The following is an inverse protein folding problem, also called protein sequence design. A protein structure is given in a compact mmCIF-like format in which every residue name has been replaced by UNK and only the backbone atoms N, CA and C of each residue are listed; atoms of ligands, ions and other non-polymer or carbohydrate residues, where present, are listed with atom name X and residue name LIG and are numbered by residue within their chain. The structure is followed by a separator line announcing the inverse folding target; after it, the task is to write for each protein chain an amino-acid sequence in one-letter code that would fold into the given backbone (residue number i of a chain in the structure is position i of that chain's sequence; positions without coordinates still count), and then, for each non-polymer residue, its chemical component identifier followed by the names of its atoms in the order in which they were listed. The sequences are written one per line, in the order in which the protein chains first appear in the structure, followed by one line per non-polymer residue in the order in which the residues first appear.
data_IF_207449608479
#
_entry.id   IF_207449608479
#
_cell.length_a   1.000
_cell.length_b   1.000
_cell.length_c   1.000
_cell.angle_alpha   90.00
_cell.angle_beta   90.00
_cell.angle_gamma   90.00
#
_symmetry.space_group_name_H-M   'P 1'
#
loop_
_entity.id
_entity.type
_entity.pdbx_description
1 polymer ?
#
# COMPACT_ATOMS: atom_id res chain seq x y z
N UNK A 1 -28.03 -7.97 9.43
CA UNK A 1 -27.37 -9.73 8.27
C UNK A 1 -26.04 -9.58 8.59
N UNK A 2 -25.30 -10.35 8.56
CA UNK A 2 -23.79 -10.33 8.97
C UNK A 2 -23.25 -10.63 7.45
N UNK A 3 -22.17 -9.88 7.27
CA UNK A 3 -21.62 -9.55 5.91
C UNK A 3 -20.96 -10.69 5.37
N UNK A 4 -21.57 -11.56 4.64
CA UNK A 4 -21.19 -12.92 3.44
C UNK A 4 -19.76 -12.52 3.30
N UNK A 5 -19.71 -12.00 2.92
CA UNK A 5 -18.22 -11.76 1.81
C UNK A 5 -17.16 -10.75 1.94
N UNK A 6 -16.13 -10.17 1.66
CA UNK A 6 -15.71 -8.76 2.00
C UNK A 6 -16.32 -8.09 0.94
N UNK A 7 -15.88 -6.82 0.92
CA UNK A 7 -16.16 -5.95 -0.52
C UNK A 7 -15.33 -6.22 -1.07
N UNK A 8 -16.25 -6.21 -2.42
CA UNK A 8 -14.79 -6.15 -3.64
C UNK A 8 -14.90 -4.94 -4.12
N UNK A 9 -13.91 -4.59 -5.09
CA UNK A 9 -13.55 -3.02 -6.32
C UNK A 9 -15.37 -2.84 -6.69
N UNK A 10 -15.96 -4.33 -7.36
CA UNK A 10 -16.90 -3.49 -8.09
C UNK A 10 -18.29 -3.65 -7.04
N UNK A 11 -18.63 -4.25 -6.07
CA UNK A 11 -19.20 -3.40 -4.63
C UNK A 11 -18.70 -1.98 -4.53
N UNK A 12 -17.86 -1.64 -4.67
CA UNK A 12 -17.03 -0.27 -4.17
C UNK A 12 -17.34 0.32 -5.31
N UNK A 13 -17.32 0.43 -6.52
CA UNK A 13 -17.54 1.00 -7.78
C UNK A 13 -19.20 1.42 -7.55
N UNK A 14 -20.22 0.48 -7.80
CA UNK A 14 -21.77 0.14 -7.58
C UNK A 14 -22.06 1.49 -6.76
N UNK A 15 -21.50 1.14 -5.57
CA UNK A 15 -21.70 1.63 -4.31
C UNK A 15 -21.36 3.42 -4.36
N UNK A 16 -20.38 3.77 -4.77
CA UNK A 16 -19.79 4.88 -4.96
C UNK A 16 -20.95 5.97 -6.04
N UNK A 17 -21.08 5.30 -7.02
CA UNK A 17 -22.04 5.63 -8.05
C UNK A 17 -23.82 6.91 -7.31
N UNK A 18 -23.41 6.24 -6.03
CA UNK A 18 -24.73 5.97 -5.48
C UNK A 18 -24.53 6.98 -3.94
N UNK A 19 -23.51 7.11 -3.89
CA UNK A 19 -22.65 7.81 -2.66
C UNK A 19 -22.93 8.89 -2.12
N UNK A 20 -23.01 9.81 -1.18
CA UNK A 20 -23.30 11.11 -0.91
C UNK A 20 -22.32 11.79 -1.61
N UNK A 21 -22.44 12.80 -2.52
CA UNK A 21 -21.80 14.29 -3.42
C UNK A 21 -21.03 14.72 -1.69
N UNK A 22 -19.61 15.03 -2.41
CA UNK A 22 -18.87 16.03 -0.92
C UNK A 22 -17.68 16.72 -2.00
N UNK A 23 -17.42 17.42 -1.74
CA UNK A 23 -16.31 18.11 -2.40
C UNK A 23 -15.14 17.74 -1.87
N UNK A 24 -13.78 18.20 -2.45
CA UNK A 24 -12.50 17.55 -2.43
C UNK A 24 -12.28 18.55 -0.83
N UNK A 25 -12.52 20.01 -1.11
CA UNK A 25 -12.23 20.55 0.10
C UNK A 25 -13.18 20.29 1.49
N UNK A 26 -13.92 20.51 1.40
CA UNK A 26 -15.19 19.78 2.26
C UNK A 26 -14.80 18.22 3.50
N UNK A 27 -14.21 17.06 1.85
CA UNK A 27 -14.04 16.31 2.74
C UNK A 27 -12.33 16.38 3.39
N UNK A 28 -11.19 17.02 2.81
CA UNK A 28 -10.27 16.80 3.39
C UNK A 28 -9.94 18.19 4.43
N UNK A 29 -10.65 19.26 4.29
CA UNK A 29 -10.59 20.48 5.48
C UNK A 29 -11.35 20.29 6.60
N UNK A 30 -12.74 19.55 6.10
CA UNK A 30 -13.92 19.63 7.48
C UNK A 30 -13.98 17.97 8.08
N UNK A 31 -14.65 16.90 7.28
CA UNK A 31 -14.75 15.74 7.06
C UNK A 31 -13.37 14.57 8.02
N UNK A 32 -12.46 14.46 7.66
CA UNK A 32 -11.41 13.84 8.24
C UNK A 32 -10.89 14.66 9.29
N UNK A 33 -10.52 15.91 9.09
CA UNK A 33 -10.27 16.55 10.51
C UNK A 33 -11.41 16.27 11.41
N UNK A 34 -12.10 16.95 11.42
CA UNK A 34 -13.61 17.04 12.05
C UNK A 34 -13.67 15.30 13.19
N UNK A 35 -13.98 14.64 12.20
CA UNK A 35 -13.94 13.05 12.62
C UNK A 35 -12.91 12.41 13.60
N UNK A 36 -12.01 12.57 12.86
CA UNK A 36 -10.80 12.12 13.70
C UNK A 36 -9.92 12.87 14.97
N UNK A 37 -10.64 14.43 14.88
CA UNK A 37 -10.37 14.94 16.37
C UNK A 37 -11.48 14.68 17.36
N UNK A 38 -12.94 14.45 16.62
CA UNK A 38 -13.73 13.58 17.87
C UNK A 38 -13.10 12.37 18.45
N UNK A 39 -13.03 11.30 17.11
CA UNK A 39 -12.86 10.29 17.99
C UNK A 39 -11.36 9.94 18.70
N UNK A 40 -10.16 11.07 18.43
CA UNK A 40 -9.31 11.07 19.39
C UNK A 40 -10.04 11.36 20.75
N UNK A 41 -10.71 12.49 21.03
CA UNK A 41 -11.35 12.58 22.13
C UNK A 41 -11.92 11.46 22.76
N UNK A 42 -13.20 11.20 21.81
CA UNK A 42 -14.16 9.97 22.49
C UNK A 42 -13.08 8.92 23.43
N UNK A 43 -12.29 8.11 22.71
CA UNK A 43 -11.49 6.90 22.99
C UNK A 43 -10.21 7.71 23.64
N UNK A 44 -9.87 8.74 24.28
CA UNK A 44 -8.92 9.81 24.84
C UNK A 44 -7.21 9.33 24.77
N UNK A 45 -6.94 9.34 23.00
CA UNK A 45 -6.38 8.82 22.43
C UNK A 45 -4.59 9.38 22.69
N UNK A 46 -3.95 9.15 23.66
CA UNK A 46 -2.65 10.10 24.10
C UNK A 46 -1.62 8.97 24.00
N UNK A 47 -0.70 9.53 22.76
CA UNK A 47 0.53 8.52 22.99
C UNK A 47 1.90 9.42 24.12
N UNK A 48 2.51 8.06 24.48
CA UNK A 48 3.60 8.67 25.56
C UNK A 48 4.55 9.21 24.63
N UNK A 49 6.14 9.39 24.71
CA UNK A 49 7.11 9.56 24.32
C UNK A 49 7.53 8.55 23.63
N UNK A 50 7.27 7.68 23.94
CA UNK A 50 8.17 6.18 23.22
C UNK A 50 7.32 6.02 21.25
N UNK A 51 8.11 5.45 20.84
CA UNK A 51 7.53 5.68 19.55
C UNK A 51 6.74 4.27 19.00
N UNK A 52 7.12 3.10 19.84
CA UNK A 52 6.19 2.42 19.86
C UNK A 52 5.51 2.59 21.01
N UNK A 53 3.91 2.54 21.35
CA UNK A 53 3.20 2.24 22.00
C UNK A 53 3.16 0.60 22.73
N UNK A 54 3.14 0.55 23.95
CA UNK A 54 3.34 -0.83 24.86
C UNK A 54 1.79 -1.03 25.47
N UNK A 55 1.35 -0.24 25.75
CA UNK A 55 0.36 0.14 26.40
C UNK A 55 -0.64 -0.88 25.80
N UNK A 56 -1.19 -1.65 26.89
CA UNK A 56 -2.59 -2.64 25.40
C UNK A 56 -3.73 -1.91 25.25
N UNK A 57 -4.20 -1.16 26.43
CA UNK A 57 -5.74 -0.45 26.54
C UNK A 57 -5.62 0.51 25.59
N UNK A 58 -4.31 1.33 25.34
CA UNK A 58 -4.21 2.50 24.67
C UNK A 58 -4.20 1.99 22.51
N UNK A 59 -3.51 0.96 22.81
CA UNK A 59 -3.55 0.30 21.69
C UNK A 59 -4.74 -0.54 21.09
N UNK A 60 -5.39 -0.82 22.01
CA UNK A 60 -6.98 -1.61 21.91
C UNK A 60 -8.22 -0.04 21.39
N UNK A 61 -7.96 0.68 22.18
CA UNK A 61 -8.50 1.89 21.73
C UNK A 61 -8.48 2.42 20.80
N UNK A 62 -7.01 2.37 19.94
CA UNK A 62 -6.55 3.04 18.27
C UNK A 62 -7.15 2.44 17.38
N UNK A 63 -7.24 1.37 17.96
CA UNK A 63 -8.14 -0.26 16.74
C UNK A 63 -9.25 0.37 16.67
N UNK A 64 -9.97 0.46 17.63
CA UNK A 64 -11.67 0.95 17.37
C UNK A 64 -11.83 2.52 17.09
N UNK A 65 -11.09 3.19 17.87
CA UNK A 65 -11.03 4.62 17.03
C UNK A 65 -11.18 4.58 15.42
N UNK A 66 -10.00 3.91 14.81
CA UNK A 66 -9.47 3.59 13.54
C UNK A 66 -10.60 2.84 12.61
N UNK A 67 -11.28 1.97 13.33
CA UNK A 67 -12.53 1.19 12.40
C UNK A 67 -13.42 1.74 12.78
N UNK A 68 -13.94 2.62 13.83
CA UNK A 68 -15.29 3.47 13.57
C UNK A 68 -14.69 5.36 12.56
N UNK A 69 -13.35 5.07 12.74
CA UNK A 69 -13.23 6.24 11.81
C UNK A 69 -13.59 5.90 10.60
N UNK A 70 -13.51 4.84 9.89
CA UNK A 70 -13.40 4.07 8.48
C UNK A 70 -15.13 3.71 8.05
N UNK A 71 -15.57 3.39 9.30
CA UNK A 71 -17.35 3.22 8.83
C UNK A 71 -18.19 4.54 9.15
N UNK A 72 -17.56 5.31 10.06
CA UNK A 72 -18.60 6.88 10.26
C UNK A 72 -18.03 7.75 9.29
N UNK A 73 -16.64 7.73 8.36
CA UNK A 73 -16.50 8.61 7.92
C UNK A 73 -16.42 8.06 6.36
N UNK A 74 -15.93 7.13 5.74
CA UNK A 74 -16.10 6.37 4.71
C UNK A 74 -15.13 6.33 3.96
N UNK A 75 -15.31 6.49 2.47
CA UNK A 75 -13.78 6.57 1.65
C UNK A 75 -14.19 7.69 0.10
N UNK A 76 -13.61 8.42 0.61
CA UNK A 76 -13.46 9.28 -0.98
C UNK A 76 -12.99 9.08 -2.37
N UNK A 77 -14.22 9.25 -2.82
CA UNK A 77 -13.81 9.00 -4.89
C UNK A 77 -13.71 10.24 -5.30
N UNK A 78 -12.21 10.93 -5.77
CA UNK A 78 -12.00 11.68 -6.06
C UNK A 78 -12.73 12.15 -7.47
N UNK A 79 -12.85 11.18 -8.47
CA UNK A 79 -13.43 11.08 -9.67
C UNK A 79 -14.61 11.22 -9.68
N UNK A 80 -15.21 10.83 -8.67
CA UNK A 80 -16.99 10.97 -8.63
C UNK A 80 -17.38 12.17 -7.90
N UNK A 81 -16.50 12.61 -6.88
CA UNK A 81 -16.50 13.69 -5.77
C UNK A 81 -17.44 13.28 -4.55
N UNK A 82 -17.73 11.82 -4.58
CA UNK A 82 -18.40 10.85 -3.59
C UNK A 82 -17.97 10.49 -2.73
N UNK A 83 -18.66 9.94 -1.49
CA UNK A 83 -18.12 8.83 -0.27
C UNK A 83 -19.03 7.85 -0.26
N UNK A 84 -18.18 6.97 -0.47
CA UNK A 84 -18.27 5.41 0.06
C UNK A 84 -18.42 4.81 1.27
N UNK A 85 -19.89 4.34 1.95
CA UNK A 85 -19.84 4.25 3.10
C UNK A 85 -19.91 2.87 3.75
N UNK A 86 -19.40 2.29 4.94
CA UNK A 86 -18.97 0.48 4.59
C UNK A 86 -19.24 0.41 6.20
N UNK A 87 -19.94 -0.69 6.14
CA UNK A 87 -20.63 -1.25 7.74
C UNK A 87 -19.25 -1.76 8.05
N UNK A 88 -19.23 -1.96 9.69
CA UNK A 88 -18.65 -2.71 10.41
C UNK A 88 -18.58 -4.22 10.23
N UNK A 89 -19.71 -4.44 9.83
CA UNK A 89 -19.42 -6.17 9.32
C UNK A 89 -18.51 -6.74 8.37
N UNK A 90 -18.51 -5.28 7.50
CA UNK A 90 -18.13 -5.68 5.89
C UNK A 90 -16.11 -5.59 6.03
N UNK A 91 -15.82 -4.28 7.05
CA UNK A 91 -14.63 -4.20 7.42
C UNK A 91 -14.13 -5.62 8.39
N UNK A 92 -14.98 -5.96 9.40
CA UNK A 92 -14.64 -7.52 10.07
C UNK A 92 -14.56 -8.51 9.38
N UNK A 93 -15.37 -8.38 8.25
CA UNK A 93 -15.06 -9.53 7.46
C UNK A 93 -13.45 -9.94 6.58
N UNK A 94 -13.51 -8.91 6.26
CA UNK A 94 -12.36 -7.87 5.59
C UNK A 94 -11.14 -8.44 6.30
N UNK A 95 -11.37 -8.41 6.99
CA UNK A 95 -10.14 -8.31 8.33
C UNK A 95 -9.64 -10.35 8.66
N UNK A 96 -10.63 -10.64 8.85
CA UNK A 96 -10.87 -11.95 8.88
C UNK A 96 -10.85 -13.30 7.76
N UNK A 97 -10.58 -12.46 7.00
CA UNK A 97 -10.23 -13.17 5.80
C UNK A 97 -8.76 -12.73 4.67
N UNK A 98 -8.55 -11.86 5.24
CA UNK A 98 -6.66 -11.27 5.16
C UNK A 98 -5.76 -12.55 5.40
N UNK A 99 -5.19 -13.05 4.18
CA UNK A 99 -4.09 -13.91 4.24
C UNK A 99 -2.50 -14.06 5.16
N UNK A 100 -2.63 -15.33 6.11
CA UNK A 100 -1.61 -15.21 7.04
C UNK A 100 0.06 -14.87 6.82
N UNK A 101 -0.10 -15.56 5.18
CA UNK A 101 1.50 -15.49 4.78
C UNK A 101 1.20 -15.45 3.55
N UNK A 102 2.26 -14.97 2.58
CA UNK A 102 2.74 -15.13 1.17
C UNK A 102 3.96 -15.60 0.64
N UNK A 103 4.15 -16.34 -0.33
CA UNK A 103 5.39 -16.26 -0.82
C UNK A 103 5.65 -15.42 -2.17
N UNK A 104 6.86 -14.59 -1.78
CA UNK A 104 7.11 -13.29 -2.72
C UNK A 104 8.64 -14.18 -3.42
N UNK A 105 8.11 -13.80 -5.30
CA UNK A 105 9.20 -14.58 -5.84
C UNK A 105 8.97 -16.26 -5.92
N UNK A 106 10.21 -17.04 -6.73
CA UNK A 106 10.27 -18.12 -6.67
C UNK A 106 11.17 -18.96 -6.56
N UNK A 107 11.63 -19.80 -6.45
CA UNK A 107 12.91 -21.27 -6.38
C UNK A 107 13.53 -20.58 -5.22
N UNK A 108 15.03 -20.56 -5.69
CA UNK A 108 15.76 -20.09 -4.53
C UNK A 108 16.03 -18.61 -3.94
N UNK A 109 15.67 -17.63 -4.79
CA UNK A 109 15.05 -16.36 -4.70
C UNK A 109 13.64 -15.88 -3.69
N UNK A 110 12.61 -16.88 -3.47
CA UNK A 110 11.35 -16.60 -3.00
C UNK A 110 12.03 -16.64 -1.60
N UNK A 111 10.78 -15.69 -0.85
CA UNK A 111 11.03 -14.70 0.80
C UNK A 111 9.37 -15.61 1.42
N UNK A 112 9.30 -15.84 2.29
CA UNK A 112 8.27 -16.07 3.00
C UNK A 112 7.80 -14.60 3.41
N UNK A 113 6.88 -14.14 3.26
CA UNK A 113 6.27 -13.22 3.87
C UNK A 113 4.68 -13.47 4.87
N UNK A 114 5.56 -13.17 6.11
CA UNK A 114 4.51 -13.37 7.62
C UNK A 114 4.35 -12.51 8.27
N UNK A 115 3.41 -12.63 9.33
CA UNK A 115 2.86 -11.51 10.30
C UNK A 115 4.16 -11.29 11.83
N UNK A 116 4.75 -10.45 11.86
CA UNK A 116 5.68 -10.08 12.98
C UNK A 116 5.04 -9.19 13.81
N UNK A 117 5.59 -9.57 15.31
CA UNK A 117 5.23 -9.25 16.72
C UNK A 117 6.20 -8.22 16.96
N UNK A 118 5.73 -7.10 17.64
CA UNK A 118 6.55 -6.00 18.02
C UNK A 118 8.13 -6.37 18.41
N UNK A 119 7.95 -7.66 19.09
CA UNK A 119 9.40 -7.92 19.47
C UNK A 119 10.02 -9.26 18.79
N UNK A 120 9.51 -9.63 17.72
CA UNK A 120 10.00 -10.87 16.51
C UNK A 120 11.68 -10.68 16.55
N UNK A 121 12.00 -12.03 16.93
CA UNK A 121 13.70 -12.19 16.74
C UNK A 121 13.50 -12.55 15.35
N UNK A 122 12.99 -12.90 14.38
CA UNK A 122 13.19 -12.45 13.02
C UNK A 122 13.03 -11.30 12.18
N UNK A 123 14.28 -10.91 10.89
CA UNK A 123 14.67 -10.06 10.31
C UNK A 123 12.93 -9.61 9.61
N UNK A 124 12.89 -8.09 9.29
CA UNK A 124 11.33 -8.25 7.95
C UNK A 124 11.73 -8.72 6.68
N UNK A 125 10.59 -8.94 6.25
CA UNK A 125 10.82 -8.82 4.56
C UNK A 125 11.65 -7.44 4.04
N UNK A 126 13.00 -7.79 3.68
CA UNK A 126 13.67 -5.90 3.14
C UNK A 126 13.39 -5.71 1.81
N UNK A 127 12.28 -5.19 1.14
CA UNK A 127 12.18 -4.75 -0.17
C UNK A 127 13.57 -3.88 -0.45
N UNK A 128 13.80 -3.92 -1.40
CA UNK A 128 14.82 -2.55 -1.65
C UNK A 128 15.20 -1.88 -3.01
N UNK A 129 15.03 -0.72 -3.31
CA UNK A 129 14.99 -0.34 -4.53
C UNK A 129 14.49 1.40 -4.56
N UNK A 130 14.75 2.00 -5.92
CA UNK A 130 14.33 3.21 -6.01
C UNK A 130 13.21 3.94 -5.42
N UNK A 131 11.52 3.01 -4.89
CA UNK A 131 10.91 3.01 -4.57
C UNK A 131 10.08 3.95 -4.96
N UNK A 132 9.62 3.73 -6.12
CA UNK A 132 9.03 4.88 -6.89
C UNK A 132 9.48 6.48 -7.45
N UNK A 133 11.51 6.30 -7.12
CA UNK A 133 11.85 7.95 -7.31
C UNK A 133 12.19 7.85 -9.09
N UNK A 134 12.27 8.71 -9.64
CA UNK A 134 11.85 8.78 -10.97
C UNK A 134 13.61 8.37 -11.60
N UNK A 135 13.86 7.68 -12.06
CA UNK A 135 15.54 7.09 -12.75
C UNK A 135 15.57 7.30 -14.02
N UNK A 136 16.91 8.01 -14.65
CA UNK A 136 17.56 8.17 -15.84
C UNK A 136 17.12 6.23 -16.25
N UNK A 137 16.91 6.56 -18.10
CA UNK A 137 16.65 5.28 -18.68
C UNK A 137 18.45 4.88 -18.71
N UNK A 138 19.47 5.31 -18.88
CA UNK A 138 20.57 4.78 -19.34
C UNK A 138 21.02 3.99 -18.32
N UNK A 139 20.80 4.03 -17.12
CA UNK A 139 21.14 3.91 -15.38
C UNK A 139 20.06 2.72 -14.94
N UNK A 140 19.04 2.62 -15.38
CA UNK A 140 17.99 1.97 -14.86
C UNK A 140 18.53 0.65 -14.33
N UNK A 141 18.53 -0.36 -15.36
CA UNK A 141 19.39 -1.50 -15.26
C UNK A 141 20.12 -2.26 -14.27
N UNK A 142 21.45 -0.46 -13.57
CA UNK A 142 22.00 -0.70 -13.14
C UNK A 142 21.84 -0.37 -11.73
N UNK A 143 20.84 0.67 -11.79
CA UNK A 143 20.34 1.11 -10.50
C UNK A 143 19.27 -0.05 -9.89
N UNK A 144 18.55 -0.88 -10.69
CA UNK A 144 17.97 -1.65 -10.33
C UNK A 144 18.92 -3.14 -9.53
N UNK A 145 19.74 -3.18 -10.58
CA UNK A 145 20.69 -4.49 -10.16
C UNK A 145 21.68 -4.05 -8.91
N UNK A 146 21.72 -2.89 -8.54
CA UNK A 146 22.96 -2.28 -7.49
C UNK A 146 21.93 -2.57 -5.78
N UNK A 147 20.24 -3.29 -5.81
CA UNK A 147 19.82 -3.67 -5.12
C UNK A 147 20.21 -5.12 -5.20
N UNK A 148 19.65 -5.97 -6.28
CA UNK A 148 19.63 -6.50 -6.17
C UNK A 148 20.57 -8.03 -5.84
N UNK A 149 21.62 -7.28 -6.16
CA UNK A 149 23.07 -8.13 -5.84
C UNK A 149 23.41 -7.87 -3.96
N UNK A 150 22.48 -7.49 -3.59
CA UNK A 150 22.70 -7.10 -1.89
C UNK A 150 22.18 -8.05 -1.50
N UNK A 151 22.85 -8.64 -0.60
CA UNK A 151 22.42 -10.18 -0.05
C UNK A 151 21.20 -9.81 1.02
N UNK A 152 21.42 -8.93 1.43
CA UNK A 152 20.51 -8.20 2.36
C UNK A 152 19.26 -7.76 1.79
N UNK A 153 19.07 -7.68 0.81
CA UNK A 153 17.31 -7.78 0.00
C UNK A 153 16.93 -8.40 -0.27
N UNK A 154 15.77 -8.87 -0.05
CA UNK A 154 14.88 -9.89 -0.30
C UNK A 154 13.65 -10.33 -1.84
N UNK A 155 13.35 -8.85 -1.49
CA UNK A 155 12.59 -8.35 -2.92
C UNK A 155 12.87 -6.67 -3.45
N UNK A 156 12.54 -6.58 -4.46
CA UNK A 156 12.81 -5.33 -5.44
C UNK A 156 11.62 -4.87 -5.09
N UNK A 157 11.78 -3.22 -4.99
CA UNK A 157 11.01 -1.92 -4.97
C UNK A 157 11.07 -1.32 -6.43
N UNK A 158 10.45 -1.05 -7.51
CA UNK A 158 10.66 -0.32 -8.72
C UNK A 158 11.15 1.09 -8.47
N UNK A 159 11.81 1.75 -9.38
CA UNK A 159 11.96 3.01 -9.88
C UNK A 159 10.48 3.16 -10.87
N UNK A 160 10.66 4.36 -11.17
CA UNK A 160 10.07 4.77 -12.47
C UNK A 160 10.66 5.09 -13.15
N UNK A 161 10.89 4.63 -14.63
CA UNK A 161 11.41 5.54 -15.89
C UNK A 161 10.70 6.39 -16.24
N UNK A 162 11.67 7.20 -15.93
CA UNK A 162 11.17 8.70 -16.90
C UNK A 162 11.16 9.07 -18.09
N UNK A 163 12.04 8.67 -18.37
CA UNK A 163 12.37 8.83 -20.38
C UNK A 163 12.50 7.07 -20.67
N UNK A 164 11.37 6.98 -22.02
CA UNK A 164 11.86 6.15 -22.70
C UNK A 164 12.40 6.47 -24.38
N UNK A 165 13.56 6.06 -24.85
CA UNK A 165 13.43 6.02 -25.98
C UNK A 165 13.81 7.67 -26.46
N UNK A 166 13.92 8.64 -25.44
CA UNK A 166 14.10 9.87 -24.82
C UNK A 166 13.14 10.93 -25.00
N UNK A 167 12.01 10.08 -24.75
CA UNK A 167 10.38 10.66 -24.92
C UNK A 167 9.97 10.44 -23.54
N UNK A 168 9.40 11.47 -22.65
CA UNK A 168 8.62 11.44 -21.40
C UNK A 168 7.91 10.70 -21.43
N UNK A 169 7.49 10.00 -20.20
CA UNK A 169 6.44 9.03 -19.91
C UNK A 169 5.41 9.48 -18.99
N UNK A 170 4.77 10.16 -20.07
CA UNK A 170 3.53 10.89 -19.34
C UNK A 170 2.29 10.32 -19.55
N UNK A 171 1.37 10.13 -18.52
CA UNK A 171 0.09 9.76 -17.85
C UNK A 171 -0.54 10.02 -18.92
N UNK A 172 -1.43 8.55 -19.29
CA UNK A 172 -2.75 8.41 -20.30
C UNK A 172 -1.79 9.02 -21.99
N UNK A 173 -0.68 8.13 -21.96
CA UNK A 173 0.01 8.28 -23.80
C UNK A 173 0.44 6.75 -23.55
N UNK A 174 0.78 6.38 -24.90
CA UNK A 174 1.42 5.34 -25.53
C UNK A 174 3.03 5.26 -24.57
N UNK A 175 3.58 6.21 -24.78
CA UNK A 175 4.95 6.22 -24.03
C UNK A 175 5.02 5.71 -22.22
N UNK A 176 3.73 5.97 -21.77
CA UNK A 176 3.29 5.42 -20.39
C UNK A 176 3.38 3.63 -20.78
N UNK A 177 2.55 2.99 -21.24
CA UNK A 177 3.17 1.76 -21.77
C UNK A 177 4.24 1.37 -22.15
N UNK A 178 5.19 2.09 -22.79
CA UNK A 178 6.30 1.38 -23.40
C UNK A 178 7.26 1.64 -22.54
N UNK A 179 6.98 2.41 -21.25
CA UNK A 179 7.97 3.06 -20.46
C UNK A 179 7.79 1.87 -19.16
N UNK A 180 6.33 1.55 -19.15
CA UNK A 180 5.91 0.29 -17.96
C UNK A 180 6.96 -0.89 -17.85
N UNK A 181 6.43 -1.34 -20.06
CA UNK A 181 7.32 -2.60 -20.22
C UNK A 181 8.46 -2.48 -20.12
N UNK A 182 9.27 -1.92 -20.83
CA UNK A 182 10.55 -1.23 -20.54
C UNK A 182 11.06 -1.77 -19.15
N UNK A 183 10.35 -0.88 -17.88
CA UNK A 183 10.85 -0.96 -16.80
C UNK A 183 10.99 -2.63 -16.10
N UNK A 184 10.01 -3.23 -16.36
CA UNK A 184 9.83 -4.63 -16.33
C UNK A 184 10.91 -6.14 -16.85
N UNK A 185 10.88 -5.38 -18.05
CA UNK A 185 11.77 -6.16 -18.65
C UNK A 185 13.48 -5.57 -18.42
N UNK A 186 13.76 -4.43 -17.80
CA UNK A 186 15.40 -3.44 -17.25
C UNK A 186 15.03 -4.32 -16.05
N UNK A 187 13.93 -4.30 -15.14
CA UNK A 187 14.31 -5.10 -13.40
C UNK A 187 14.44 -6.48 -14.04
N UNK A 188 13.84 -7.17 -14.62
CA UNK A 188 14.06 -8.83 -15.01
C UNK A 188 15.81 -8.78 -15.38
N UNK A 189 16.20 -7.96 -16.34
CA UNK A 189 17.76 -7.94 -16.76
C UNK A 189 18.33 -7.61 -15.32
N UNK A 190 18.30 -6.86 -14.96
CA UNK A 190 18.98 -6.71 -13.49
C UNK A 190 18.85 -7.98 -12.46
N UNK A 191 17.68 -8.89 -12.57
CA UNK A 191 17.90 -9.96 -11.39
C UNK A 191 18.79 -10.95 -12.36
N UNK A 192 18.67 -11.08 -13.40
CA UNK A 192 19.38 -11.98 -13.93
C UNK A 192 21.24 -11.76 -13.90
N UNK A 193 21.29 -10.71 -13.96
CA UNK A 193 23.02 -9.90 -13.94
C UNK A 193 23.43 -10.08 -12.51
N UNK A 194 22.61 -9.91 -11.26
CA UNK A 194 22.47 -10.08 -10.54
C UNK A 194 22.54 -11.47 -9.88
N UNK A 195 22.21 -12.63 -10.82
CA UNK A 195 22.37 -13.76 -10.89
C UNK A 195 21.28 -14.14 -9.68
N UNK A 196 19.94 -13.43 -9.51
CA UNK A 196 18.85 -14.32 -8.64
C UNK A 196 17.36 -13.26 -9.61
N UNK A 197 17.74 -14.54 -10.55
CA UNK A 197 16.51 -14.32 -11.65
C UNK A 197 14.86 -13.97 -10.92
N UNK A 198 14.77 -14.86 -10.01
CA UNK A 198 13.35 -15.16 -9.63
C UNK A 198 12.71 -14.40 -8.16
N UNK A 199 13.73 -13.33 -8.29
CA UNK A 199 13.50 -12.36 -6.77
C UNK A 199 12.00 -11.86 -6.85
N UNK A 200 11.04 -11.48 -6.20
CA UNK A 200 9.86 -10.75 -6.19
C UNK A 200 9.83 -9.45 -6.02
N UNK A 201 9.16 -8.20 -6.92
CA UNK A 201 9.11 -7.19 -7.27
C UNK A 201 7.84 -6.67 -6.74
#
# INVERSE_FOLDING_TARGET
MAAVRPLNVFDAYNRNLKGKKVTEAEWDYQIIPGNAAKLKEKYNIKFGKEIVPEDKDLKERLFQAGLEMLVTTGIYNADLGRVLTISEEEVMEGIKKTPKWLVLGENRDAVRFEPRKGNAPRKPVIQGGPTGAPVSEEVFVQIMQSYAQEAVVDTLVNGVMATIEGNGAATNTPWEIRAMMAELRAVREARIRAGRPYMAI
#
